data_IF_731714556163
#
_entry.id   IF_731714556163
#
_cell.length_a   1.000
_cell.length_b   1.000
_cell.length_c   1.000
_cell.angle_alpha   90.00
_cell.angle_beta   90.00
_cell.angle_gamma   90.00
#
_symmetry.space_group_name_H-M   'P 1'
#
loop_
_entity.id
_entity.type
_entity.pdbx_description
1 polymer ?
#
# COMPACT_ATOMS: atom_id res chain seq x y z
N UNK A 1 34.16 80.35 127.31
CA UNK A 1 34.93 79.30 127.66
C UNK A 1 33.70 78.38 127.90
N UNK A 2 32.51 78.62 129.22
CA UNK A 2 31.32 77.81 128.84
C UNK A 2 30.65 77.65 127.82
N UNK A 3 30.19 78.57 127.42
CA UNK A 3 29.17 78.36 125.96
C UNK A 3 29.95 77.26 124.71
N UNK A 4 31.22 77.77 124.75
CA UNK A 4 31.81 76.95 123.90
C UNK A 4 31.50 75.28 124.14
N UNK A 5 31.51 74.92 125.89
CA UNK A 5 31.65 73.53 126.14
C UNK A 5 30.45 72.95 125.56
N UNK A 6 29.20 73.69 126.22
CA UNK A 6 27.95 73.53 126.36
C UNK A 6 27.28 73.47 124.35
N UNK A 7 28.12 74.14 123.60
CA UNK A 7 27.59 73.64 122.26
C UNK A 7 28.08 72.94 121.43
N UNK A 8 29.55 72.47 121.81
CA UNK A 8 30.03 71.25 121.65
C UNK A 8 29.73 69.77 122.33
N UNK A 9 29.18 69.90 123.01
CA UNK A 9 28.03 68.97 123.76
C UNK A 9 26.64 68.70 122.86
N UNK A 10 26.30 69.80 123.06
CA UNK A 10 24.91 69.75 122.00
C UNK A 10 24.67 69.69 120.80
N UNK A 11 25.79 70.12 119.92
CA UNK A 11 26.17 69.39 118.56
C UNK A 11 26.68 68.18 118.94
N UNK A 12 27.44 67.63 119.52
CA UNK A 12 27.80 66.20 119.59
C UNK A 12 26.70 65.25 120.01
N UNK A 13 26.10 65.96 120.58
CA UNK A 13 24.58 65.07 120.95
C UNK A 13 23.52 65.07 120.17
N UNK A 14 23.35 65.98 119.36
CA UNK A 14 22.44 66.14 117.99
C UNK A 14 22.61 65.35 117.04
N UNK A 15 24.28 65.56 116.74
CA UNK A 15 25.31 64.67 115.63
C UNK A 15 24.67 62.79 116.15
N UNK A 16 24.69 62.51 117.48
CA UNK A 16 24.69 61.62 117.55
C UNK A 16 23.37 60.84 118.09
N UNK A 17 21.94 61.50 118.42
CA UNK A 17 20.89 61.23 118.28
C UNK A 17 20.67 61.52 116.94
N UNK A 18 21.20 61.95 115.66
CA UNK A 18 20.42 62.02 114.69
C UNK A 18 21.88 60.51 113.32
N UNK A 19 22.80 60.54 113.91
CA UNK A 19 23.12 59.08 113.94
C UNK A 19 22.93 57.57 113.89
N UNK A 20 22.66 57.84 115.20
CA UNK A 20 21.77 56.56 116.15
C UNK A 20 20.47 56.92 115.46
N UNK A 21 19.01 57.80 115.17
CA UNK A 21 18.03 57.49 114.54
C UNK A 21 18.59 56.41 112.86
N UNK A 22 19.32 57.37 112.37
CA UNK A 22 19.19 56.57 111.20
C UNK A 22 19.66 55.17 110.81
N UNK A 23 20.24 55.13 112.05
CA UNK A 23 20.55 53.45 112.35
C UNK A 23 19.48 52.67 112.92
N UNK A 24 18.97 52.91 114.03
CA UNK A 24 17.65 52.60 114.17
C UNK A 24 16.74 52.34 113.68
N UNK A 25 16.27 53.14 112.15
CA UNK A 25 15.32 53.22 111.17
C UNK A 25 16.00 51.86 110.22
N UNK A 26 17.19 51.71 109.90
CA UNK A 26 17.51 50.54 109.52
C UNK A 26 17.20 49.42 110.13
N UNK A 27 17.73 49.35 111.39
CA UNK A 27 17.32 48.03 112.28
C UNK A 27 16.13 47.69 112.20
N UNK A 28 15.03 48.20 112.60
CA UNK A 28 13.53 48.50 112.34
C UNK A 28 13.33 48.32 111.17
N UNK A 29 13.69 48.75 110.48
CA UNK A 29 13.45 48.08 108.53
C UNK A 29 13.57 46.89 108.36
N UNK A 30 14.94 46.61 109.13
CA UNK A 30 15.37 44.86 108.84
C UNK A 30 14.54 44.14 109.99
N UNK A 31 14.37 44.68 110.69
CA UNK A 31 13.62 43.80 111.76
C UNK A 31 12.22 43.15 111.22
N UNK A 32 11.67 44.55 110.53
CA UNK A 32 10.20 44.35 110.13
C UNK A 32 10.48 43.20 108.94
N UNK A 33 11.16 43.48 108.21
CA UNK A 33 11.73 42.84 106.57
C UNK A 33 11.71 41.16 107.37
N UNK A 34 12.51 41.04 108.44
CA UNK A 34 12.43 39.54 109.05
C UNK A 34 11.65 38.93 109.82
N UNK A 35 10.94 39.73 110.48
CA UNK A 35 9.86 38.88 111.70
C UNK A 35 8.54 38.96 110.38
N UNK A 36 7.92 40.01 109.87
CA UNK A 36 6.93 39.50 109.16
C UNK A 36 7.21 38.69 107.67
N UNK A 37 8.33 38.14 107.42
CA UNK A 37 8.84 36.88 106.49
C UNK A 37 8.21 37.04 105.04
N UNK A 38 9.00 36.25 104.36
CA UNK A 38 8.64 36.26 102.77
C UNK A 38 7.58 36.24 102.79
N UNK A 39 6.27 35.83 103.31
CA UNK A 39 4.80 35.78 103.13
C UNK A 39 4.26 37.05 102.96
N UNK A 40 4.83 38.08 102.92
CA UNK A 40 4.60 39.52 103.11
C UNK A 40 5.02 40.25 102.00
N UNK A 41 5.95 39.72 101.21
CA UNK A 41 6.96 40.54 100.28
C UNK A 41 5.25 40.92 98.73
N UNK A 42 4.20 39.88 99.01
CA UNK A 42 3.15 40.10 97.64
C UNK A 42 2.56 41.58 98.56
N UNK A 43 2.36 41.84 99.43
CA UNK A 43 2.02 42.78 99.71
C UNK A 43 2.95 44.44 99.30
N UNK A 44 2.60 44.60 97.84
CA UNK A 44 3.81 45.98 97.37
C UNK A 44 3.20 46.88 98.25
N UNK A 45 2.39 47.08 98.51
CA UNK A 45 1.82 47.97 99.22
C UNK A 45 2.57 48.60 100.44
N UNK A 46 2.72 47.37 101.62
CA UNK A 46 3.78 47.74 102.59
C UNK A 46 5.26 47.27 102.56
N UNK A 47 5.20 46.89 101.75
CA UNK A 47 6.65 46.73 101.31
C UNK A 47 7.20 47.98 100.59
N UNK A 48 6.37 48.94 99.89
CA UNK A 48 6.66 50.21 99.03
C UNK A 48 6.34 51.47 100.90
N UNK A 49 4.98 51.27 101.37
CA UNK A 49 5.70 52.37 102.64
C UNK A 49 7.29 52.37 103.44
N UNK A 50 7.43 50.40 103.31
CA UNK A 50 8.62 50.69 104.68
C UNK A 50 9.71 51.05 103.76
N UNK A 51 9.71 50.60 102.82
CA UNK A 51 10.96 51.21 102.02
C UNK A 51 10.93 52.76 101.62
N UNK A 52 9.71 53.55 101.79
CA UNK A 52 9.66 54.79 101.16
C UNK A 52 9.98 55.57 102.74
N UNK A 53 9.49 54.90 104.18
CA UNK A 53 9.55 55.13 105.56
C UNK A 53 11.25 56.13 105.90
N UNK A 54 11.12 57.36 106.25
CA UNK A 54 12.24 58.16 106.61
C UNK A 54 12.85 58.13 107.92
N UNK A 55 11.39 57.90 108.98
CA UNK A 55 11.67 57.82 110.19
C UNK A 55 11.18 56.59 111.14
N UNK A 56 11.16 56.61 112.25
CA UNK A 56 10.94 55.90 112.87
C UNK A 56 9.26 55.37 113.35
N UNK A 57 8.25 56.83 113.04
CA UNK A 57 7.13 56.45 112.97
C UNK A 57 6.56 56.48 111.87
N UNK A 58 6.96 56.62 110.59
CA UNK A 58 7.09 55.89 109.41
C UNK A 58 6.98 54.57 109.55
N UNK A 59 7.94 54.18 110.08
CA UNK A 59 8.06 52.30 110.03
C UNK A 59 7.04 51.76 110.93
N UNK A 60 6.77 52.78 111.68
CA UNK A 60 5.30 51.63 112.73
C UNK A 60 4.02 51.83 112.07
N UNK A 61 4.13 53.36 111.81
CA UNK A 61 2.48 53.56 110.63
C UNK A 61 2.68 52.85 109.77
N UNK A 62 3.63 51.79 108.81
CA UNK A 62 3.25 50.98 108.20
C UNK A 62 2.18 49.57 108.26
N UNK A 63 2.03 49.27 109.45
CA UNK A 63 1.15 48.45 110.02
C UNK A 63 -0.74 49.05 110.11
N UNK A 64 -0.47 50.30 109.83
CA UNK A 64 -2.20 50.28 109.73
C UNK A 64 -3.11 49.70 108.79
N UNK A 65 -4.21 49.10 109.07
CA UNK A 65 -4.97 48.56 108.13
C UNK A 65 -5.24 49.41 106.77
N UNK A 66 -5.00 48.70 105.61
CA UNK A 66 -5.25 49.40 104.20
C UNK A 66 -7.10 49.70 104.63
N UNK A 67 -7.50 50.81 103.72
CA UNK A 67 -8.44 51.48 104.54
C UNK A 67 -9.63 50.83 103.79
N UNK A 68 -10.56 50.54 104.48
CA UNK A 68 -11.84 49.44 103.74
C UNK A 68 -12.39 49.64 102.27
N UNK A 69 -12.25 50.61 102.05
CA UNK A 69 -12.75 51.43 100.81
C UNK A 69 -11.94 51.02 99.82
N UNK A 70 -10.54 51.42 100.17
CA UNK A 70 -9.64 51.08 99.06
C UNK A 70 -9.63 49.40 98.69
N UNK A 71 -9.64 48.56 100.04
CA UNK A 71 -10.17 47.09 99.39
C UNK A 71 -11.22 47.24 98.79
N UNK A 72 -12.25 47.52 98.96
CA UNK A 72 -13.62 47.28 98.25
C UNK A 72 -13.14 48.25 97.05
N UNK A 73 -12.55 48.91 96.77
CA UNK A 73 -12.28 49.13 95.51
C UNK A 73 -11.55 48.50 94.33
N UNK A 74 -10.34 47.72 94.99
CA UNK A 74 -9.12 46.87 94.78
C UNK A 74 -10.16 45.54 94.13
N UNK A 75 -11.50 45.09 94.99
CA UNK A 75 -12.06 44.26 95.18
C UNK A 75 -12.93 44.24 93.64
N UNK A 76 -13.83 45.45 93.20
CA UNK A 76 -14.31 45.85 91.87
C UNK A 76 -13.32 46.01 91.39
N UNK A 77 -12.19 46.35 91.18
CA UNK A 77 -11.43 46.38 89.59
C UNK A 77 -10.74 44.81 89.72
N UNK A 78 -11.16 44.05 90.55
CA UNK A 78 -10.14 42.76 90.25
C UNK A 78 -11.67 41.95 89.59
N UNK A 79 -12.66 41.96 90.16
CA UNK A 79 -14.11 41.47 89.40
C UNK A 79 -13.94 41.86 88.34
N UNK A 80 -13.78 43.19 88.12
CA UNK A 80 -14.17 43.86 86.35
C UNK A 80 -12.91 43.32 85.96
N UNK A 81 -11.80 43.39 86.01
CA UNK A 81 -10.34 43.08 84.98
C UNK A 81 -10.78 40.91 85.39
N UNK A 82 -11.61 40.56 86.45
CA UNK A 82 -11.63 39.19 85.69
C UNK A 82 -12.47 38.94 84.85
N UNK A 83 -13.90 39.89 84.63
CA UNK A 83 -14.79 39.69 83.88
C UNK A 83 -14.58 39.96 82.32
N UNK A 84 -13.91 41.03 82.60
CA UNK A 84 -12.76 41.55 81.25
C UNK A 84 -12.01 40.46 80.66
N UNK A 85 -11.09 39.82 81.46
CA UNK A 85 -10.42 38.48 81.39
C UNK A 85 -11.21 37.43 80.18
N UNK A 86 -12.30 36.84 80.94
CA UNK A 86 -13.38 36.11 80.74
C UNK A 86 -13.85 36.71 78.89
N UNK A 87 -14.15 37.76 79.54
CA UNK A 87 -14.95 38.33 77.35
C UNK A 87 -13.65 38.39 76.68
N UNK A 88 -12.75 38.51 77.01
CA UNK A 88 -11.63 38.38 75.89
C UNK A 88 -10.90 37.27 75.51
N UNK A 89 -11.20 36.33 76.83
CA UNK A 89 -10.68 34.63 75.99
C UNK A 89 -11.87 34.24 75.21
N UNK A 90 -13.00 34.65 75.33
CA UNK A 90 -14.32 34.09 74.56
C UNK A 90 -14.19 34.90 73.45
N UNK A 91 -13.54 36.16 73.00
CA UNK A 91 -13.57 37.00 72.08
C UNK A 91 -12.17 36.53 71.31
N UNK A 92 -11.12 35.45 71.59
CA UNK A 92 -10.40 34.71 71.17
C UNK A 92 -11.27 33.34 70.73
N UNK A 93 -11.97 33.00 71.52
CA UNK A 93 -12.19 31.70 70.82
C UNK A 93 -13.20 31.94 69.61
N UNK A 94 -13.90 32.93 69.61
CA UNK A 94 -14.65 33.44 68.39
C UNK A 94 -13.23 33.91 67.03
N UNK A 95 -12.60 34.56 67.54
CA UNK A 95 -11.17 34.58 66.29
C UNK A 95 -10.63 33.59 65.93
N UNK A 96 -10.31 32.79 66.72
CA UNK A 96 -9.41 31.33 66.54
C UNK A 96 -10.24 30.42 65.43
N UNK A 97 -11.80 30.99 65.92
CA UNK A 97 -12.79 29.51 65.42
C UNK A 97 -13.14 30.25 63.87
N UNK A 98 -13.04 31.68 63.68
CA UNK A 98 -12.81 32.38 62.36
C UNK A 98 -11.83 32.10 61.78
N UNK A 99 -10.58 31.80 61.99
CA UNK A 99 -9.34 31.77 61.42
C UNK A 99 -9.24 30.60 60.88
N UNK A 100 -9.73 29.37 61.80
CA UNK A 100 -9.99 28.15 60.96
C UNK A 100 -10.77 28.06 59.89
N UNK A 101 -12.27 28.60 60.22
CA UNK A 101 -12.89 29.05 58.94
C UNK A 101 -12.33 29.44 57.76
N UNK A 102 -12.03 30.54 58.07
CA UNK A 102 -11.09 31.37 56.44
C UNK A 102 -9.88 30.53 56.20
N UNK A 103 -9.56 29.64 56.95
CA UNK A 103 -7.59 28.90 56.66
C UNK A 103 -8.42 27.45 55.85
N UNK A 104 -9.33 26.95 56.12
CA UNK A 104 -10.08 26.04 55.49
C UNK A 104 -10.97 26.47 53.89
N UNK A 105 -11.64 27.56 53.61
CA UNK A 105 -12.05 28.83 53.00
C UNK A 105 -10.77 28.86 51.51
N UNK A 106 -9.73 29.16 52.30
CA UNK A 106 -8.33 29.18 51.53
C UNK A 106 -7.92 28.26 50.87
N UNK A 107 -7.76 27.01 51.46
CA UNK A 107 -7.10 26.08 51.51
C UNK A 107 -7.92 25.35 49.89
N UNK A 108 -9.50 25.37 49.83
CA UNK A 108 -10.46 24.88 49.26
C UNK A 108 -10.40 25.50 47.79
N UNK A 109 -10.23 27.53 47.83
CA UNK A 109 -10.00 28.35 46.70
C UNK A 109 -8.80 27.65 46.31
N UNK A 110 -7.36 27.15 46.92
CA UNK A 110 -5.97 27.64 46.25
C UNK A 110 -6.37 26.14 45.57
N UNK A 111 -7.08 24.61 45.86
CA UNK A 111 -7.55 23.73 45.39
C UNK A 111 -8.34 23.97 43.65
N UNK A 112 -9.42 24.98 44.00
CA UNK A 112 -9.88 25.09 42.70
C UNK A 112 -9.04 25.74 41.79
N UNK A 113 -8.26 27.05 41.92
CA UNK A 113 -7.00 27.43 41.22
C UNK A 113 -6.12 26.69 40.56
N UNK A 114 -5.75 25.40 41.54
CA UNK A 114 -5.11 24.99 40.84
C UNK A 114 -6.07 23.79 39.71
N UNK A 115 -6.90 23.47 39.74
CA UNK A 115 -7.51 22.67 39.68
C UNK A 115 -7.98 23.33 37.72
N UNK A 116 -8.57 24.73 37.92
CA UNK A 116 -8.82 25.62 37.12
C UNK A 116 -7.34 26.13 36.09
N UNK A 117 -6.56 26.05 36.56
CA UNK A 117 -4.62 25.95 36.01
C UNK A 117 -5.07 24.60 34.97
N UNK A 118 -5.05 23.39 35.69
CA UNK A 118 -4.97 22.25 34.77
C UNK A 118 -5.76 22.18 33.49
N UNK A 119 -7.15 22.69 34.28
CA UNK A 119 -8.37 22.63 33.02
C UNK A 119 -7.43 23.39 31.54
N UNK A 120 -7.44 24.59 32.32
CA UNK A 120 -7.09 25.50 31.17
C UNK A 120 -5.72 25.35 30.12
N UNK A 121 -4.88 24.62 30.94
CA UNK A 121 -3.40 24.26 30.16
C UNK A 121 -4.13 22.90 29.60
N UNK A 122 -5.32 22.17 30.31
CA UNK A 122 -5.39 20.52 28.56
C UNK A 122 -6.27 21.59 27.46
N UNK A 123 -7.08 22.52 27.80
CA UNK A 123 -7.94 23.31 26.83
C UNK A 123 -7.26 23.55 25.86
N UNK A 124 -5.84 24.38 26.05
CA UNK A 124 -4.99 25.37 25.62
C UNK A 124 -4.24 23.98 24.13
N UNK A 125 -3.93 22.88 24.88
CA UNK A 125 -3.28 21.57 23.99
C UNK A 125 -4.38 21.42 22.95
N UNK A 126 -5.86 21.05 23.41
CA UNK A 126 -6.87 20.76 22.47
C UNK A 126 -7.09 21.68 21.36
N UNK A 127 -6.93 22.93 21.81
CA UNK A 127 -6.89 24.12 20.67
C UNK A 127 -5.64 23.72 19.94
N UNK A 128 -4.45 23.82 20.05
CA UNK A 128 -3.78 23.55 19.71
C UNK A 128 -3.95 22.12 18.56
N UNK A 129 -4.46 21.27 18.70
CA UNK A 129 -4.58 19.65 17.66
C UNK A 129 -5.82 20.69 16.88
N UNK A 130 -6.56 20.81 17.63
CA UNK A 130 -7.90 21.57 16.72
C UNK A 130 -7.71 22.59 15.30
N UNK A 131 -6.21 23.73 15.60
CA UNK A 131 -5.53 24.00 14.80
C UNK A 131 -4.88 23.52 13.66
N UNK A 132 -4.04 22.63 14.16
CA UNK A 132 -3.42 21.88 13.18
C UNK A 132 -4.69 20.81 12.48
N UNK A 133 -5.77 20.70 12.71
CA UNK A 133 -6.09 19.79 11.88
C UNK A 133 -7.22 20.69 10.90
N UNK A 134 -7.71 21.69 11.70
CA UNK A 134 -8.01 22.63 10.56
C UNK A 134 -7.20 22.96 9.39
N UNK A 135 -6.07 23.35 9.61
CA UNK A 135 -5.01 23.66 8.27
C UNK A 135 -4.74 22.51 7.38
N UNK A 136 -4.83 21.19 7.99
CA UNK A 136 -4.81 19.56 7.07
C UNK A 136 -6.25 19.76 6.25
N UNK A 137 -7.28 20.33 7.18
CA UNK A 137 -8.44 19.78 6.27
C UNK A 137 -8.58 21.08 4.85
N UNK A 138 -7.99 21.66 5.05
CA UNK A 138 -7.85 22.88 4.13
C UNK A 138 -6.97 23.08 3.40
N UNK A 139 -5.71 22.10 3.53
CA UNK A 139 -4.86 21.83 2.38
C UNK A 139 -5.98 21.06 1.60
N UNK A 140 -6.75 19.52 2.26
CA UNK A 140 -7.29 18.69 1.48
C UNK A 140 -8.51 19.07 1.00
N UNK A 141 -9.04 20.41 1.45
CA UNK A 141 -10.07 20.57 0.67
C UNK A 141 -9.18 21.80 -1.08
N UNK A 142 -8.42 22.61 -0.85
CA UNK A 142 -7.92 23.01 -1.93
C UNK A 142 -7.52 21.66 -2.54
N UNK A 143 -6.93 20.50 -2.27
CA UNK A 143 -6.44 19.96 -3.10
C UNK A 143 -8.19 18.89 -4.10
N UNK A 144 -9.44 18.70 -3.69
CA UNK A 144 -10.00 18.51 -4.03
C UNK A 144 -10.46 19.06 -4.67
N UNK A 145 -10.93 20.90 -4.60
CA UNK A 145 -10.95 21.83 -5.38
C UNK A 145 -10.26 21.81 -6.75
N UNK A 146 -8.61 21.52 -6.51
CA UNK A 146 -7.93 21.15 -7.85
C UNK A 146 -8.30 20.21 -8.65
N UNK A 147 -8.79 19.04 -8.06
CA UNK A 147 -9.76 17.87 -8.83
C UNK A 147 -10.82 18.34 -9.67
N UNK A 148 -11.98 19.04 -8.76
CA UNK A 148 -13.41 19.21 -9.03
C UNK A 148 -12.58 20.45 -10.06
N UNK A 149 -11.88 21.12 -10.66
CA UNK A 149 -11.42 22.22 -11.67
C UNK A 149 -11.00 21.10 -12.73
N UNK A 150 -9.97 20.25 -12.49
CA UNK A 150 -9.38 19.61 -13.47
C UNK A 150 -10.58 18.72 -14.03
N UNK A 151 -11.64 18.15 -13.65
CA UNK A 151 -12.81 16.95 -14.05
C UNK A 151 -13.53 18.16 -14.84
N UNK A 152 -13.72 19.45 -14.61
CA UNK A 152 -14.77 20.31 -15.16
C UNK A 152 -13.98 20.89 -16.80
N UNK A 153 -12.63 20.80 -16.68
CA UNK A 153 -12.24 20.87 -17.83
C UNK A 153 -12.07 19.64 -18.63
N UNK A 154 -12.00 18.61 -18.18
CA UNK A 154 -11.90 17.23 -18.97
C UNK A 154 -13.61 17.09 -19.51
N UNK A 155 -14.48 17.19 -18.95
CA UNK A 155 -16.00 17.68 -19.21
C UNK A 155 -15.98 18.48 -20.25
N UNK A 156 -15.65 19.72 -20.27
CA UNK A 156 -15.46 20.46 -21.48
C UNK A 156 -14.88 20.43 -22.19
N UNK A 157 -13.83 19.22 -22.92
CA UNK A 157 -12.88 18.59 -23.88
C UNK A 157 -13.77 17.86 -24.00
N UNK A 158 -14.60 17.03 -23.61
CA UNK A 158 -15.30 15.80 -23.67
C UNK A 158 -16.51 16.10 -24.70
N UNK A 159 -16.89 17.59 -24.06
CA UNK A 159 -18.46 18.05 -24.44
C UNK A 159 -18.17 18.53 -26.42
N UNK A 160 -16.84 19.59 -26.13
CA UNK A 160 -16.36 20.02 -27.24
C UNK A 160 -16.00 18.65 -28.58
N UNK A 161 -15.81 17.86 -28.27
CA UNK A 161 -15.43 16.43 -29.10
C UNK A 161 -16.46 16.21 -29.46
N UNK A 162 -17.47 15.73 -28.72
CA UNK A 162 -18.51 15.11 -28.93
C UNK A 162 -19.64 15.91 -30.19
N UNK A 163 -19.65 17.14 -29.87
CA UNK A 163 -20.10 18.46 -30.76
C UNK A 163 -19.24 18.64 -32.29
N UNK A 164 -18.07 18.26 -31.93
CA UNK A 164 -17.65 18.42 -33.42
C UNK A 164 -17.98 16.88 -34.26
N UNK A 165 -17.83 15.68 -33.59
CA UNK A 165 -18.12 14.64 -34.02
C UNK A 165 -19.67 14.93 -34.59
N UNK A 166 -20.71 15.17 -33.82
CA UNK A 166 -22.02 15.08 -33.90
C UNK A 166 -22.05 15.94 -35.54
N UNK A 167 -21.30 17.41 -36.11
CA UNK A 167 -21.20 18.24 -36.70
C UNK A 167 -20.77 17.41 -38.11
N UNK A 168 -19.58 16.30 -37.78
CA UNK A 168 -19.02 15.71 -38.65
C UNK A 168 -19.67 14.73 -39.24
N UNK A 169 -20.41 13.92 -38.50
CA UNK A 169 -21.32 13.28 -38.81
C UNK A 169 -22.43 13.80 -39.65
N UNK A 170 -22.90 14.98 -39.54
CA UNK A 170 -23.87 15.79 -40.41
C UNK A 170 -23.61 16.25 -41.76
N UNK A 171 -22.40 16.16 -41.87
CA UNK A 171 -21.54 16.69 -43.06
C UNK A 171 -21.43 15.71 -44.18
N UNK A 172 -20.85 14.27 -43.17
CA UNK A 172 -20.80 12.93 -44.29
C UNK A 172 -21.86 12.15 -44.22
N UNK A 173 -23.15 12.41 -43.63
CA UNK A 173 -24.70 12.17 -43.91
C UNK A 173 -24.71 13.06 -45.08
N UNK A 174 -24.92 14.44 -45.31
CA UNK A 174 -24.69 15.42 -46.20
C UNK A 174 -24.31 15.03 -47.61
N UNK A 175 -22.93 14.23 -47.70
CA UNK A 175 -22.24 13.68 -48.76
C UNK A 175 -22.47 12.53 -49.02
N UNK A 176 -22.85 11.79 -48.30
CA UNK A 176 -23.30 10.10 -48.75
C UNK A 176 -24.76 9.41 -49.34
N UNK A 177 -25.64 10.39 -48.84
CA UNK A 177 -26.52 10.01 -49.13
C UNK A 177 -26.83 10.51 -50.49
N UNK A 178 -26.69 11.65 -51.15
CA UNK A 178 -26.76 11.72 -52.80
C UNK A 178 -26.02 11.17 -53.60
N UNK A 179 -25.04 10.61 -52.81
CA UNK A 179 -24.35 9.32 -53.83
C UNK A 179 -24.67 8.07 -53.55
N UNK A 180 -25.13 7.81 -52.74
CA UNK A 180 -25.97 6.77 -51.97
C UNK A 180 -27.32 6.76 -52.97
N UNK A 181 -28.18 7.82 -53.42
CA UNK A 181 -29.32 8.23 -54.34
C UNK A 181 -28.70 8.06 -55.57
N UNK A 182 -28.02 8.30 -55.68
CA UNK A 182 -27.61 7.96 -57.59
C UNK A 182 -27.50 6.69 -57.84
N UNK A 183 -26.21 6.32 -57.50
CA UNK A 183 -25.71 4.54 -57.14
C UNK A 183 -27.84 3.95 -57.24
N UNK A 184 -28.35 4.11 -56.67
CA UNK A 184 -29.72 3.21 -56.64
C UNK A 184 -29.89 3.85 -57.81
N UNK A 185 -30.44 4.95 -58.22
CA UNK A 185 -30.88 5.42 -59.45
C UNK A 185 -30.09 4.50 -60.61
N UNK A 186 -28.69 4.81 -60.87
CA UNK A 186 -27.97 3.98 -61.80
C UNK A 186 -28.11 2.29 -61.84
N UNK A 187 -28.37 1.61 -60.62
CA UNK A 187 -28.78 0.47 -60.77
C UNK A 187 -30.00 0.09 -61.17
N UNK A 188 -31.01 0.72 -61.09
CA UNK A 188 -32.32 0.68 -61.71
C UNK A 188 -32.00 0.65 -63.33
N UNK A 189 -31.48 1.74 -63.52
CA UNK A 189 -31.00 2.16 -65.16
C UNK A 189 -30.44 0.95 -65.85
N UNK A 190 -29.38 0.75 -64.57
CA UNK A 190 -28.44 -1.11 -65.30
C UNK A 190 -29.46 -2.00 -65.63
N UNK A 191 -30.39 -2.42 -64.48
CA UNK A 191 -31.56 -3.40 -64.70
C UNK A 191 -32.11 -3.07 -65.59
N UNK A 192 -32.72 -2.30 -66.05
CA UNK A 192 -33.79 -2.22 -67.13
C UNK A 192 -32.89 -2.03 -68.59
N UNK A 193 -31.55 -1.72 -68.69
CA UNK A 193 -30.86 -2.07 -69.84
C UNK A 193 -30.66 -3.29 -69.98
N UNK A 194 -29.93 -4.12 -68.96
CA UNK A 194 -30.37 -5.45 -68.77
C UNK A 194 -31.50 -6.60 -68.98
N UNK A 195 -32.47 -5.86 -68.85
CA UNK A 195 -33.98 -6.62 -69.10
C UNK A 195 -34.40 -5.93 -71.10
N UNK A 196 -33.94 -5.31 -71.18
CA UNK A 196 -34.09 -5.02 -72.65
C UNK A 196 -33.14 -5.58 -73.46
N UNK A 197 -31.84 -5.72 -72.82
CA UNK A 197 -30.88 -6.44 -73.44
C UNK A 197 -30.99 -8.00 -74.08
N UNK A 198 -31.61 -8.29 -72.71
CA UNK A 198 -32.06 -9.69 -72.84
C UNK A 198 -33.03 -10.17 -73.19
N UNK A 199 -34.40 -9.16 -73.33
CA UNK A 199 -35.65 -9.13 -74.35
C UNK A 199 -35.02 -9.20 -75.80
N UNK A 200 -33.87 -8.42 -76.28
CA UNK A 200 -33.34 -8.40 -77.50
C UNK A 200 -32.77 -9.62 -78.01
N UNK A 201 -31.68 -10.07 -77.26
CA UNK A 201 -31.19 -11.31 -77.08
C UNK A 201 -31.99 -12.78 -77.44
N UNK A 202 -33.61 -12.52 -76.78
CA UNK A 202 -34.21 -13.48 -77.07
C UNK A 202 -35.45 -13.36 -78.62
N UNK A 203 -34.93 -12.18 -78.59
CA UNK A 203 -35.74 -11.62 -80.35
C UNK A 203 -34.80 -12.21 -81.29
N UNK A 204 -33.39 -12.24 -80.80
CA UNK A 204 -32.35 -12.21 -81.87
C UNK A 204 -31.64 -13.85 -81.59
N UNK A 205 -32.26 -14.44 -80.99
CA UNK A 205 -32.11 -16.34 -81.18
C UNK A 205 -32.28 -16.43 -82.48
N UNK A 206 -31.32 -16.70 -83.05
CA UNK A 206 -31.96 -17.33 -84.56
C UNK A 206 -33.15 -17.86 -84.19
N UNK A 207 -34.09 -18.03 -84.83
CA UNK A 207 -34.79 -18.89 -85.20
C UNK A 207 -33.45 -20.27 -85.24
N UNK A 208 -33.66 -21.02 -84.95
CA UNK A 208 -32.80 -22.33 -84.71
C UNK A 208 -32.90 -22.52 -86.26
N UNK A 209 -31.87 -22.07 -86.85
CA UNK A 209 -31.85 -22.96 -87.99
C UNK A 209 -30.98 -24.05 -88.16
N UNK A 210 -31.52 -25.22 -89.15
CA UNK A 210 -30.96 -26.45 -89.51
C UNK A 210 -29.53 -26.03 -88.92
N UNK A 211 -28.57 -24.95 -89.61
CA UNK A 211 -27.48 -25.02 -89.57
C UNK A 211 -26.57 -24.23 -87.85
N UNK A 212 -27.54 -24.01 -87.03
CA UNK A 212 -27.27 -23.26 -86.13
C UNK A 212 -27.29 -24.73 -84.64
N UNK A 213 -28.08 -25.32 -85.24
CA UNK A 213 -28.35 -26.90 -84.14
C UNK A 213 -27.09 -27.95 -84.94
N UNK A 214 -27.01 -27.68 -86.32
CA UNK A 214 -25.82 -28.58 -86.71
C UNK A 214 -24.26 -28.09 -85.70
N UNK A 215 -23.90 -26.68 -85.99
CA UNK A 215 -22.78 -26.51 -85.53
C UNK A 215 -22.86 -26.24 -83.62
N UNK A 216 -23.70 -26.34 -83.21
CA UNK A 216 -24.34 -26.57 -81.71
C UNK A 216 -23.82 -27.96 -81.53
N UNK A 217 -24.12 -29.12 -82.16
CA UNK A 217 -23.74 -30.49 -82.34
C UNK A 217 -22.27 -31.05 -82.76
N UNK A 218 -21.67 -29.93 -83.40
CA UNK A 218 -20.65 -30.09 -84.09
C UNK A 218 -19.39 -29.55 -82.50
N UNK A 219 -19.74 -28.53 -82.17
CA UNK A 219 -18.92 -28.38 -81.27
C UNK A 219 -19.27 -29.16 -79.70
N UNK A 220 -20.16 -29.53 -79.38
CA UNK A 220 -20.38 -30.54 -78.38
C UNK A 220 -19.14 -32.02 -78.73
N UNK A 221 -19.37 -32.05 -79.96
CA UNK A 221 -18.55 -32.97 -80.70
C UNK A 221 -17.34 -33.12 -80.62
N UNK A 222 -16.58 -31.97 -81.23
CA UNK A 222 -14.96 -31.46 -81.20
C UNK A 222 -14.85 -31.02 -79.51
N UNK A 223 -15.40 -31.05 -78.44
CA UNK A 223 -15.65 -30.48 -77.06
C UNK A 223 -15.20 -32.19 -76.76
N UNK A 224 -15.93 -33.25 -76.94
CA UNK A 224 -15.89 -34.91 -76.97
C UNK A 224 -14.54 -35.29 -77.63
N UNK A 225 -14.18 -34.71 -78.77
CA UNK A 225 -12.85 -35.34 -79.29
C UNK A 225 -11.82 -34.57 -77.99
N UNK A 226 -11.49 -33.48 -78.05
CA UNK A 226 -11.09 -32.60 -77.49
C UNK A 226 -10.40 -33.34 -76.00
N UNK A 227 -11.79 -33.94 -75.06
CA UNK A 227 -11.24 -34.62 -74.46
C UNK A 227 -10.59 -35.79 -74.25
N UNK A 228 -11.27 -36.65 -75.39
CA UNK A 228 -10.23 -38.08 -75.54
C UNK A 228 -9.02 -37.42 -75.99
N UNK A 229 -8.76 -36.65 -77.18
CA UNK A 229 -7.24 -36.03 -77.23
C UNK A 229 -6.40 -35.77 -75.87
N UNK A 230 -6.98 -35.25 -74.83
CA UNK A 230 -5.98 -34.73 -74.03
C UNK A 230 -6.05 -36.21 -73.08
N UNK A 231 -6.96 -37.31 -72.86
CA UNK A 231 -6.90 -38.38 -72.48
C UNK A 231 -5.40 -39.11 -72.78
N UNK A 232 -6.02 -39.74 -74.15
CA UNK A 232 -4.31 -39.96 -75.03
C UNK A 232 -3.36 -39.45 -74.93
N UNK A 233 -3.38 -37.99 -74.92
CA UNK A 233 -2.10 -37.82 -74.88
C UNK A 233 -1.66 -37.51 -73.02
N UNK A 234 -2.72 -37.52 -71.84
CA UNK A 234 -2.19 -37.82 -71.01
C UNK A 234 -1.80 -39.46 -70.80
N UNK A 235 -2.30 -40.22 -71.39
CA UNK A 235 -1.38 -41.48 -71.14
C UNK A 235 -0.31 -41.94 -72.07
N UNK A 236 -0.11 -41.00 -73.11
CA UNK A 236 1.03 -41.26 -73.83
C UNK A 236 2.17 -40.09 -72.92
N UNK A 237 2.06 -39.26 -73.04
CA UNK A 237 2.97 -38.79 -71.76
C UNK A 237 3.11 -39.48 -70.45
N UNK A 238 2.67 -40.23 -69.72
CA UNK A 238 2.77 -40.75 -68.64
C UNK A 238 3.46 -42.32 -69.12
N UNK A 239 3.44 -42.81 -70.95
CA UNK A 239 4.48 -43.57 -70.79
C UNK A 239 5.49 -43.11 -71.38
N UNK A 240 5.69 -41.60 -71.99
CA UNK A 240 7.40 -41.10 -72.42
C UNK A 240 7.24 -40.71 -70.65
N UNK A 241 6.85 -40.55 -69.60
CA UNK A 241 7.60 -40.51 -68.70
C UNK A 241 8.33 -41.26 -67.73
N UNK A 242 8.43 -42.91 -69.14
CA UNK A 242 9.52 -43.28 -68.61
C UNK A 242 11.20 -43.27 -68.63
N UNK A 243 11.14 -42.16 -69.50
CA UNK A 243 12.50 -41.37 -69.96
C UNK A 243 13.46 -40.98 -68.54
N UNK A 244 12.97 -40.60 -67.33
CA UNK A 244 13.33 -40.11 -66.63
C UNK A 244 13.63 -41.15 -65.32
N UNK A 245 13.36 -43.24 -65.87
CA UNK A 245 13.45 -44.47 -64.77
C UNK A 245 14.74 -44.63 -65.11
N UNK A 246 15.33 -44.62 -64.13
CA UNK A 246 17.03 -45.54 -63.34
C UNK A 246 17.03 -46.29 -65.14
N UNK A 247 17.83 -46.87 -65.39
CA UNK A 247 17.98 -47.73 -66.82
C UNK A 247 18.00 -49.12 -66.01
N UNK A 248 18.86 -49.09 -64.72
CA UNK A 248 19.10 -50.25 -63.32
C UNK A 248 17.29 -51.20 -63.49
N UNK A 249 16.83 -49.95 -62.99
CA UNK A 249 15.56 -50.57 -63.08
C UNK A 249 14.62 -50.71 -63.76
N UNK A 250 15.06 -50.06 -64.83
CA UNK A 250 14.03 -50.77 -66.16
C UNK A 250 14.65 -52.30 -66.55
N UNK A 251 15.95 -52.27 -66.68
CA UNK A 251 16.73 -53.97 -66.58
C UNK A 251 16.43 -54.65 -65.81
N UNK A 252 16.06 -54.03 -64.64
CA UNK A 252 15.16 -55.35 -63.34
C UNK A 252 13.77 -55.64 -63.70
N UNK A 253 12.89 -54.78 -63.95
CA UNK A 253 11.51 -54.86 -64.80
C UNK A 253 11.58 -55.46 -66.03
N UNK A 254 12.72 -55.62 -66.89
CA UNK A 254 12.26 -56.31 -68.65
C UNK A 254 13.13 -57.49 -68.60
N UNK A 255 14.07 -57.81 -67.51
CA UNK A 255 14.88 -59.35 -67.12
C UNK A 255 13.69 -59.96 -66.44
N UNK A 256 13.00 -59.68 -65.31
CA UNK A 256 12.13 -60.99 -64.75
C UNK A 256 12.72 -61.68 -63.73
N UNK A 257 13.79 -61.20 -62.86
CA UNK A 257 14.58 -61.73 -62.56
C UNK A 257 13.84 -62.40 -60.90
N UNK A 258 14.27 -63.70 -60.95
CA UNK A 258 13.41 -64.63 -59.83
C UNK A 258 13.77 -63.89 -58.58
N UNK A 259 12.75 -63.91 -57.22
CA UNK A 259 13.02 -63.01 -55.82
C UNK A 259 14.47 -63.54 -55.05
N UNK A 260 14.86 -64.74 -55.31
CA UNK A 260 15.81 -65.94 -54.52
C UNK A 260 17.30 -65.11 -55.20
N UNK A 261 17.45 -64.30 -56.34
CA UNK A 261 18.92 -63.97 -56.61
C UNK A 261 19.64 -62.80 -55.79
N UNK A 262 18.04 -61.83 -55.48
CA UNK A 262 18.56 -60.55 -55.50
C UNK A 262 19.31 -60.59 -53.63
N UNK A 263 20.56 -59.81 -53.73
CA UNK A 263 20.86 -59.80 -52.60
C UNK A 263 20.65 -58.37 -51.98
N UNK A 264 19.29 -59.02 -51.09
CA UNK A 264 19.01 -57.72 -50.07
C UNK A 264 19.75 -56.70 -49.49
N UNK A 265 20.88 -57.74 -48.78
CA UNK A 265 21.87 -57.06 -47.68
C UNK A 265 23.08 -55.89 -48.10
N UNK A 266 23.40 -56.45 -49.80
CA UNK A 266 24.14 -55.54 -50.18
C UNK A 266 23.63 -53.90 -51.26
N UNK A 267 22.18 -54.26 -51.08
CA UNK A 267 21.44 -52.71 -50.91
C UNK A 267 21.51 -51.79 -49.77
N UNK A 268 22.32 -50.38 -50.33
CA UNK A 268 22.34 -49.45 -49.51
C UNK A 268 21.26 -48.58 -48.86
N UNK A 269 19.91 -49.70 -48.82
CA UNK A 269 18.58 -49.01 -48.21
C UNK A 269 18.63 -49.36 -46.68
N UNK A 270 17.97 -48.35 -45.99
CA UNK A 270 17.45 -48.50 -44.81
C UNK A 270 16.90 -50.10 -44.23
N UNK A 271 17.17 -50.57 -43.33
CA UNK A 271 16.29 -51.95 -43.03
C UNK A 271 14.67 -51.63 -42.89
N UNK A 272 13.99 -50.71 -43.22
CA UNK A 272 12.67 -50.21 -43.17
C UNK A 272 12.10 -50.43 -44.43
N UNK A 273 13.00 -49.76 -45.47
CA UNK A 273 12.90 -49.36 -46.93
C UNK A 273 12.93 -50.79 -47.50
N UNK A 274 13.85 -51.53 -47.11
CA UNK A 274 14.30 -53.05 -47.77
C UNK A 274 12.95 -53.84 -47.53
N UNK A 275 12.38 -53.70 -45.73
CA UNK A 275 11.24 -54.42 -45.72
C UNK A 275 9.77 -54.25 -46.17
N UNK A 276 9.92 -52.84 -46.51
CA UNK A 276 8.76 -52.33 -47.24
C UNK A 276 8.31 -52.73 -48.69
N UNK A 277 9.79 -53.22 -49.64
CA UNK A 277 10.26 -53.03 -50.76
C UNK A 277 9.91 -54.88 -51.25
N UNK A 278 11.01 -55.51 -50.05
CA UNK A 278 9.94 -57.58 -49.98
C UNK A 278 8.76 -57.28 -49.89
N UNK A 279 7.97 -56.70 -49.51
CA UNK A 279 6.27 -56.78 -48.83
C UNK A 279 5.45 -56.28 -50.41
N UNK A 280 6.22 -55.18 -51.35
CA UNK A 280 5.45 -54.75 -52.39
C UNK A 280 5.50 -55.91 -52.75
N UNK A 281 6.92 -56.14 -53.57
CA UNK A 281 7.31 -57.42 -54.06
C UNK A 281 6.73 -58.46 -53.96
N UNK A 282 6.41 -59.14 -53.12
CA UNK A 282 5.76 -60.27 -52.01
C UNK A 282 4.09 -60.11 -52.68
N UNK A 283 3.79 -58.87 -52.34
CA UNK A 283 2.28 -59.01 -52.78
C UNK A 283 2.02 -59.21 -54.87
N UNK A 284 2.89 -58.36 -54.95
CA UNK A 284 3.16 -58.69 -57.01
C UNK A 284 3.01 -60.58 -57.49
N UNK A 285 3.38 -61.37 -56.07
CA UNK A 285 3.49 -62.79 -57.01
C UNK A 285 2.60 -63.82 -56.65
N UNK A 286 2.26 -63.66 -55.24
CA UNK A 286 0.89 -64.35 -55.00
C UNK A 286 -0.63 -64.16 -55.47
N UNK A 287 -0.70 -63.37 -56.46
CA UNK A 287 -1.71 -63.11 -57.52
C UNK A 287 -1.26 -62.63 -58.78
N UNK A 288 -1.73 -63.63 -60.15
CA UNK A 288 -1.40 -63.86 -61.07
C UNK A 288 -2.44 -62.42 -61.73
N UNK A 289 -2.21 -61.50 -61.18
CA UNK A 289 -3.32 -59.96 -61.43
C UNK A 289 -2.15 -59.01 -62.39
N UNK A 290 -2.66 -58.64 -63.22
CA UNK A 290 -2.45 -57.80 -64.43
C UNK A 290 -1.78 -56.21 -63.58
N UNK A 291 -0.54 -56.59 -64.84
CA UNK A 291 0.90 -55.52 -64.51
C UNK A 291 0.17 -54.16 -64.35
N UNK A 292 -0.84 -53.53 -64.81
CA UNK A 292 -1.82 -52.10 -64.03
C UNK A 292 -1.92 -52.34 -62.84
N UNK A 293 -1.74 -53.26 -61.90
CA UNK A 293 -1.98 -53.03 -60.23
C UNK A 293 -1.01 -53.11 -59.72
N UNK A 294 0.25 -53.35 -60.03
CA UNK A 294 1.47 -53.30 -59.58
C UNK A 294 1.57 -51.99 -59.41
N UNK A 295 2.15 -51.23 -60.66
CA UNK A 295 2.31 -49.74 -60.73
C UNK A 295 1.46 -49.22 -59.81
N UNK A 296 0.04 -49.40 -59.70
CA UNK A 296 -0.50 -48.64 -59.00
C UNK A 296 -0.67 -48.83 -57.28
N UNK A 297 0.01 -50.17 -56.76
CA UNK A 297 0.39 -50.78 -55.71
C UNK A 297 1.47 -49.64 -55.19
N UNK A 298 2.24 -49.90 -56.53
CA UNK A 298 3.76 -48.93 -56.25
C UNK A 298 3.72 -47.57 -55.95
N UNK A 299 2.92 -46.94 -56.39
CA UNK A 299 2.33 -45.28 -56.41
C UNK A 299 1.94 -45.03 -54.87
N UNK A 300 1.09 -46.49 -54.79
CA UNK A 300 0.82 -46.21 -52.94
C UNK A 300 1.53 -46.10 -51.76
N UNK A 301 2.17 -47.10 -52.63
CA UNK A 301 3.54 -47.34 -51.47
C UNK A 301 4.51 -46.25 -51.30
N UNK A 302 4.54 -45.44 -52.88
CA UNK A 302 5.75 -44.02 -52.58
C UNK A 302 5.04 -43.15 -51.86
N UNK A 303 3.28 -43.18 -51.88
CA UNK A 303 2.72 -42.42 -50.95
C UNK A 303 3.12 -42.75 -49.19
N UNK A 304 3.03 -43.69 -49.35
CA UNK A 304 3.10 -44.07 -47.62
C UNK A 304 4.27 -43.94 -46.95
N UNK A 305 5.44 -43.94 -48.03
CA UNK A 305 7.09 -43.78 -48.19
C UNK A 305 7.34 -42.09 -47.54
N UNK A 306 6.60 -41.14 -47.96
CA UNK A 306 6.45 -39.45 -48.12
C UNK A 306 5.55 -39.32 -46.78
N UNK A 307 4.77 -40.30 -46.55
CA UNK A 307 4.14 -39.65 -45.17
C UNK A 307 5.07 -40.45 -43.85
N UNK A 308 5.69 -41.49 -43.83
CA UNK A 308 6.39 -42.23 -42.77
C UNK A 308 7.66 -41.04 -42.84
N UNK A 309 8.08 -40.74 -43.77
CA UNK A 309 9.31 -39.67 -43.70
C UNK A 309 8.54 -38.31 -43.23
N UNK A 310 7.41 -37.94 -43.87
CA UNK A 310 7.23 -36.68 -43.22
C UNK A 310 6.74 -36.52 -41.25
N UNK A 311 6.67 -38.27 -41.37
CA UNK A 311 5.81 -38.20 -39.50
C UNK A 311 7.92 -38.56 -38.95
N UNK A 312 8.35 -39.19 -39.13
CA UNK A 312 9.95 -39.34 -38.81
C UNK A 312 10.22 -37.94 -38.54
N UNK A 313 10.29 -36.94 -39.85
CA UNK A 313 10.47 -35.24 -39.73
C UNK A 313 10.20 -34.83 -38.52
N UNK A 314 8.89 -34.67 -38.71
CA UNK A 314 7.94 -34.34 -37.25
C UNK A 314 8.47 -34.73 -35.81
N UNK A 315 8.42 -36.09 -35.90
CA UNK A 315 8.85 -36.20 -34.50
C UNK A 315 10.48 -36.11 -33.62
N UNK A 316 11.41 -36.04 -34.96
CA UNK A 316 12.63 -35.32 -34.87
C UNK A 316 12.68 -33.66 -34.76
N UNK A 317 11.72 -33.33 -35.20
CA UNK A 317 11.29 -31.59 -34.68
C UNK A 317 10.80 -31.44 -33.42
N UNK A 318 9.99 -32.59 -33.05
CA UNK A 318 9.27 -32.18 -31.66
C UNK A 318 10.24 -32.76 -30.89
N UNK A 319 11.19 -33.89 -30.67
CA UNK A 319 12.32 -33.97 -30.20
C UNK A 319 12.99 -33.00 -29.63
N UNK A 320 13.60 -32.66 -30.79
CA UNK A 320 14.54 -31.30 -30.54
C UNK A 320 13.85 -29.76 -30.42
N UNK A 321 12.88 -29.61 -30.38
CA UNK A 321 11.85 -28.40 -29.52
C UNK A 321 11.71 -29.07 -27.94
N UNK A 322 11.59 -30.12 -27.54
CA UNK A 322 11.58 -30.59 -26.13
C UNK A 322 13.16 -30.46 -25.51
N UNK A 323 14.54 -30.42 -26.43
CA UNK A 323 15.28 -30.45 -26.12
C UNK A 323 15.89 -29.17 -25.84
N UNK A 324 15.85 -28.33 -26.26
CA UNK A 324 15.57 -26.84 -26.47
C UNK A 324 16.70 -26.79 -27.70
N UNK A 325 16.80 -27.50 -28.63
CA UNK A 325 17.84 -27.29 -30.11
C UNK A 325 17.19 -27.39 -31.55
N UNK A 326 17.74 -26.22 -31.90
CA UNK A 326 17.76 -25.71 -33.03
C UNK A 326 16.59 -27.45 -33.87
N UNK A 327 15.42 -27.13 -35.05
CA UNK A 327 15.16 -27.98 -36.04
C UNK A 327 16.38 -28.23 -36.58
N UNK A 328 16.51 -29.49 -36.57
CA UNK A 328 16.79 -30.64 -38.02
C UNK A 328 16.54 -30.26 -39.26
N UNK A 329 17.60 -30.46 -40.09
CA UNK A 329 17.05 -30.24 -41.50
C UNK A 329 16.03 -31.14 -42.01
N UNK A 330 15.66 -30.96 -43.20
CA UNK A 330 14.66 -31.95 -43.59
C UNK A 330 15.58 -32.98 -44.20
N UNK A 331 15.16 -34.42 -43.99
CA UNK A 331 15.59 -35.48 -44.56
C UNK A 331 15.51 -35.58 -46.00
N UNK A 332 16.40 -34.80 -46.67
CA UNK A 332 16.54 -34.75 -48.58
C UNK A 332 17.32 -35.93 -48.66
N UNK A 333 16.89 -36.45 -50.17
CA UNK A 333 17.84 -37.65 -50.49
C UNK A 333 19.29 -37.23 -50.61
N UNK A 334 20.54 -37.50 -49.82
CA UNK A 334 21.68 -37.61 -50.38
C UNK A 334 22.02 -37.66 -51.62
N UNK A 335 21.93 -37.11 -52.72
CA UNK A 335 22.60 -37.80 -53.50
C UNK A 335 23.74 -37.62 -53.85
N UNK A 336 24.82 -38.16 -53.98
CA UNK A 336 26.59 -37.77 -54.02
C UNK A 336 26.81 -37.23 -55.31
N UNK A 337 26.77 -36.28 -55.01
CA UNK A 337 27.37 -35.09 -56.36
C UNK A 337 28.68 -35.15 -56.95
N UNK A 338 28.34 -35.28 -58.20
CA UNK A 338 29.67 -34.50 -59.44
C UNK A 338 29.31 -33.39 -59.14
N UNK A 339 30.17 -32.32 -58.86
CA UNK A 339 30.52 -30.58 -58.52
C UNK A 339 30.50 -30.26 -59.80
N UNK A 340 30.96 -28.77 -60.14
CA UNK A 340 31.26 -28.27 -59.34
C UNK A 340 29.96 -26.75 -58.94
N UNK A 341 30.13 -26.10 -57.51
CA UNK A 341 31.25 -25.38 -56.87
C UNK A 341 31.43 -25.06 -55.22
N UNK A 342 32.73 -25.45 -54.56
CA UNK A 342 32.83 -24.49 -53.32
C UNK A 342 31.86 -24.72 -52.09
N UNK A 343 32.01 -25.34 -51.28
CA UNK A 343 31.91 -24.74 -49.88
C UNK A 343 31.84 -26.77 -48.71
N UNK A 344 33.34 -26.41 -47.98
CA UNK A 344 33.84 -27.49 -47.49
C UNK A 344 32.48 -27.66 -46.27
N UNK A 345 32.32 -29.06 -46.40
CA UNK A 345 31.12 -29.99 -45.27
C UNK A 345 31.85 -31.06 -44.55
N UNK A 346 32.86 -30.80 -43.77
CA UNK A 346 33.68 -32.25 -42.55
C UNK A 346 32.11 -33.15 -42.20
N UNK A 347 32.54 -34.37 -42.78
CA UNK A 347 31.53 -35.52 -41.80
C UNK A 347 31.51 -35.65 -40.40
N UNK A 348 30.31 -35.70 -40.08
CA UNK A 348 30.36 -36.38 -38.35
C UNK A 348 29.67 -36.92 -38.74
N UNK A 349 29.71 -38.15 -38.76
CA UNK A 349 28.87 -39.90 -38.21
C UNK A 349 28.71 -39.56 -36.47
N UNK A 350 27.85 -39.60 -36.00
CA UNK A 350 27.45 -40.04 -34.63
C UNK A 350 26.52 -41.37 -34.56
N UNK A 351 27.42 -42.35 -34.03
CA UNK A 351 26.61 -43.61 -33.63
C UNK A 351 26.14 -43.51 -31.96
N UNK A 352 24.59 -43.93 -32.21
CA UNK A 352 23.94 -43.95 -31.20
C UNK A 352 23.92 -44.39 -29.91
N UNK A 353 25.29 -44.69 -30.01
CA UNK A 353 25.46 -46.53 -28.70
C UNK A 353 25.93 -45.79 -27.44
N UNK A 354 26.82 -44.86 -27.40
CA UNK A 354 28.07 -44.99 -26.39
C UNK A 354 27.83 -43.60 -25.25
N UNK A 355 26.39 -42.71 -24.93
CA UNK A 355 25.86 -41.88 -24.07
C UNK A 355 25.28 -42.56 -23.04
N UNK A 356 25.52 -43.42 -22.45
CA UNK A 356 24.95 -44.10 -21.23
C UNK A 356 26.18 -43.73 -20.26
N UNK A 357 27.27 -43.97 -20.55
CA UNK A 357 28.45 -43.62 -19.32
C UNK A 357 29.15 -42.26 -19.30
N UNK A 358 28.89 -41.91 -18.13
CA UNK A 358 29.25 -40.66 -17.61
C UNK A 358 28.87 -38.94 -17.48
N UNK A 359 28.05 -39.01 -16.50
CA UNK A 359 27.96 -38.04 -15.49
C UNK A 359 29.46 -37.52 -15.49
N UNK A 360 30.05 -36.70 -15.07
CA UNK A 360 29.92 -35.27 -13.60
C UNK A 360 29.01 -34.45 -14.03
#
# INVERSE_FOLDING_TARGET
LWELLNTSSQYAQENFCQAMDGRLVEMLRFYATLHWGPNVHGLTTFKRRLDAARSFEDVLSCNEPVPADTLTEVGRELAAAQAALKSAEVSRTVIENKFFAEQCARANAETWAQQFSADRDAAHKEIKLVKRREVSLNVQISEMNAVIKSHQEMYDRLENRFQLALRSNEILSKEVNPGRAEYLVGIQAFKKSHENLHKILCQTNPKETTLTIKLRERNRDLVRRIKRLEKANSALSSRLRLEDMDPEALVLMVEGLELDKIDWEALSSDPQTRQALKAVYKIGLEDARDHDTLADDIARAKVRFAEIRADKQRKAEEAAATAGLPAPPPLMVSVPGGGNSNAATASFAFNYADWTASRP
#
